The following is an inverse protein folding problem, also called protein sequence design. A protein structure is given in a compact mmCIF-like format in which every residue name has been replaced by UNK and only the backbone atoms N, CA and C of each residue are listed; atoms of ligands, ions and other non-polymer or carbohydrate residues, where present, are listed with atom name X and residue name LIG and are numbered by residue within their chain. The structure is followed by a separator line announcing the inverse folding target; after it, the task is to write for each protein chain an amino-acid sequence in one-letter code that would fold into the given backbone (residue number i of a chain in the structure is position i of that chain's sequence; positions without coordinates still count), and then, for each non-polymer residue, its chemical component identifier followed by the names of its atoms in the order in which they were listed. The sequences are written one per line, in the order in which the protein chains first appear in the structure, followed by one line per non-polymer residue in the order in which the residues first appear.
data_IF_776008949068
#
_entry.id   IF_776008949068
#
_cell.length_a   1.000
_cell.length_b   1.000
_cell.length_c   1.000
_cell.angle_alpha   90.00
_cell.angle_beta   90.00
_cell.angle_gamma   90.00
#
_symmetry.space_group_name_H-M   'P 1'
#
loop_
_entity.id
_entity.type
_entity.pdbx_description
1 polymer ?
#
# COMPACT_ATOMS: atom_id res chain seq x y z
N UNK A 1 -19.59 14.49 -5.40
CA UNK A 1 -19.96 13.48 -4.90
C UNK A 1 -18.38 13.65 -4.19
N UNK A 2 -18.93 13.25 -2.82
CA UNK A 2 -17.45 13.20 -1.81
C UNK A 2 -17.37 11.90 -1.89
N UNK A 3 -15.86 11.71 -1.89
CA UNK A 3 -15.50 10.18 -2.13
C UNK A 3 -16.07 9.64 -0.57
N UNK A 4 -16.48 8.79 -0.33
CA UNK A 4 -16.82 8.18 0.69
C UNK A 4 -15.42 6.88 0.33
N UNK A 5 -15.13 7.01 1.97
CA UNK A 5 -13.77 6.50 2.10
C UNK A 5 -14.11 4.93 2.01
N UNK A 6 -13.47 4.08 0.97
CA UNK A 6 -14.55 2.99 0.61
C UNK A 6 -13.22 1.95 1.53
N UNK A 7 -12.69 2.18 2.54
CA UNK A 7 -12.30 1.09 3.61
C UNK A 7 -11.03 0.54 2.90
N UNK A 8 -10.84 0.89 1.86
CA UNK A 8 -9.29 0.50 1.25
C UNK A 8 -8.46 1.34 1.82
N UNK A 9 -8.36 2.06 2.30
CA UNK A 9 -6.94 2.79 3.16
C UNK A 9 -6.59 1.95 4.41
N UNK A 10 -7.29 0.92 4.59
CA UNK A 10 -6.70 0.12 5.39
C UNK A 10 -6.37 -1.51 5.16
N UNK A 11 -6.35 -1.32 4.01
CA UNK A 11 -5.69 -2.60 3.05
C UNK A 11 -4.49 -2.55 3.01
N UNK A 12 -3.95 -0.56 2.94
CA UNK A 12 -2.94 -0.48 2.57
C UNK A 12 -2.30 0.48 4.02
N UNK A 13 -1.21 -0.21 4.67
CA UNK A 13 -0.83 -0.16 6.07
C UNK A 13 0.62 -0.22 5.48
N UNK A 14 0.77 0.90 4.45
CA UNK A 14 2.46 1.51 4.77
C UNK A 14 2.62 2.70 5.77
N UNK A 15 3.73 1.85 6.75
CA UNK A 15 4.60 2.51 7.53
C UNK A 15 5.60 2.95 7.09
N UNK A 16 5.92 4.50 7.34
CA UNK A 16 7.16 5.56 6.91
C UNK A 16 7.82 5.36 8.25
N UNK A 17 8.54 4.12 8.85
CA UNK A 17 9.37 4.33 9.84
C UNK A 17 10.32 5.13 9.55
N UNK A 18 10.04 6.75 10.23
CA UNK A 18 11.20 7.71 10.51
C UNK A 18 12.50 7.06 11.53
N UNK A 19 13.54 6.94 11.31
CA UNK A 19 14.95 6.39 12.17
C UNK A 19 14.44 6.46 13.49
N UNK A 20 13.68 6.51 14.53
CA UNK A 20 13.89 7.35 15.79
C UNK A 20 14.88 6.80 16.91
N UNK A 21 15.83 7.87 16.71
CA UNK A 21 16.95 8.59 17.09
C UNK A 21 18.34 7.66 17.12
N UNK A 22 19.30 7.93 17.65
CA UNK A 22 20.71 7.12 17.66
C UNK A 22 20.67 5.78 18.63
N UNK A 23 19.04 5.60 19.64
CA UNK A 23 19.03 4.62 20.34
C UNK A 23 18.13 3.39 19.69
N UNK A 24 17.80 3.41 18.48
CA UNK A 24 16.80 2.63 18.01
C UNK A 24 18.03 1.85 17.04
N UNK A 25 17.99 0.23 17.33
CA UNK A 25 18.71 -1.04 16.34
C UNK A 25 18.39 0.00 15.44
N UNK A 26 19.76 -0.47 14.87
CA UNK A 26 19.93 -1.00 13.30
C UNK A 26 19.38 -1.88 12.83
N UNK A 27 19.15 -2.98 13.03
CA UNK A 27 18.57 -3.84 12.58
C UNK A 27 17.33 -4.02 12.50
N UNK A 28 16.44 -3.54 13.67
CA UNK A 28 14.72 -3.14 13.90
C UNK A 28 14.65 -2.41 12.54
N UNK A 29 15.09 -1.55 12.74
CA UNK A 29 14.81 -0.12 11.45
C UNK A 29 15.22 -1.04 10.43
N UNK A 30 16.11 -1.74 9.93
CA UNK A 30 16.42 -2.33 8.59
C UNK A 30 15.49 -3.55 7.89
N UNK A 31 15.17 -4.20 8.99
CA UNK A 31 13.73 -4.92 9.11
C UNK A 31 12.37 -4.13 8.79
N UNK A 32 11.96 -3.38 9.71
CA UNK A 32 10.95 -2.64 9.63
C UNK A 32 10.88 -1.99 8.15
N UNK A 33 12.42 -1.28 7.35
CA UNK A 33 12.18 -0.71 6.27
C UNK A 33 11.63 -1.91 5.18
N UNK A 34 12.41 -3.33 5.03
CA UNK A 34 12.07 -4.41 4.18
C UNK A 34 10.95 -4.56 4.16
N UNK A 35 9.99 -4.62 5.36
CA UNK A 35 8.67 -5.25 5.66
C UNK A 35 7.89 -4.00 5.15
N UNK A 36 7.63 -2.73 5.19
CA UNK A 36 7.17 -2.23 4.27
C UNK A 36 7.74 -2.02 3.08
N UNK A 37 8.68 -1.93 2.40
CA UNK A 37 9.11 -2.60 0.99
C UNK A 37 7.97 -3.61 0.48
N UNK A 38 8.11 -4.78 1.31
CA UNK A 38 7.15 -5.73 0.52
C UNK A 38 5.48 -5.73 0.92
N UNK A 39 5.17 -4.59 1.49
CA UNK A 39 4.25 -4.31 1.73
C UNK A 39 3.51 -3.23 0.33
N UNK A 40 4.66 -2.39 -0.09
CA UNK A 40 4.05 -1.39 -0.70
C UNK A 40 4.10 -1.98 -2.25
N UNK A 41 5.25 -3.24 -2.31
CA UNK A 41 4.78 -3.63 -3.27
C UNK A 41 3.08 -4.90 -3.75
N UNK A 42 2.97 -5.18 -2.61
CA UNK A 42 1.70 -6.11 -2.55
C UNK A 42 0.59 -5.45 -2.80
N UNK A 43 0.83 -3.88 -2.18
CA UNK A 43 -0.38 -2.62 -2.34
C UNK A 43 -0.37 -2.37 -3.86
N UNK A 44 0.51 -2.26 -4.33
CA UNK A 44 1.10 -1.79 -5.80
C UNK A 44 -0.50 -2.69 -6.72
N UNK A 45 0.43 -3.82 -6.48
CA UNK A 45 -0.09 -5.21 -7.11
C UNK A 45 -1.91 -5.27 -7.10
N UNK A 46 -2.13 -4.94 -5.97
CA UNK A 46 -3.66 -5.30 -6.01
C UNK A 46 -4.13 -4.05 -6.64
N UNK A 47 -3.84 -3.11 -6.21
CA UNK A 47 -4.42 -1.46 -7.09
C UNK A 47 -4.32 -1.87 -8.66
N UNK A 48 -3.24 -2.10 -9.17
CA UNK A 48 -3.36 -2.91 -10.66
C UNK A 48 -4.18 -3.75 -11.34
N UNK A 49 -4.23 -4.70 -10.29
CA UNK A 49 -5.26 -5.63 -10.59
C UNK A 49 -6.14 -4.96 -10.84
N UNK A 50 -6.75 -4.01 -9.92
CA UNK A 50 -8.05 -3.25 -9.67
C UNK A 50 -8.34 -2.45 -10.22
N UNK A 51 -7.74 -1.85 -11.06
CA UNK A 51 -7.56 -1.09 -12.03
C UNK A 51 -8.07 -2.09 -13.73
N UNK A 52 -7.68 -2.49 -13.62
CA UNK A 52 -7.84 -4.02 -14.72
C UNK A 52 -9.16 -4.45 -15.08
N UNK A 53 -9.71 -4.82 -13.74
CA UNK A 53 -10.96 -4.95 -12.83
C UNK A 53 -12.01 -4.24 -13.47
N UNK A 54 -11.75 -2.70 -13.38
CA UNK A 54 -12.27 -1.73 -14.13
C UNK A 54 -12.62 -1.80 -15.06
N UNK A 55 -11.11 -1.58 -15.79
CA UNK A 55 -11.06 -1.30 -17.21
C UNK A 55 -12.31 -2.65 -18.66
N UNK A 56 -11.70 -3.59 -18.11
CA UNK A 56 -12.77 -4.62 -18.13
C UNK A 56 -14.09 -4.74 -17.67
N UNK A 57 -14.79 -4.07 -16.94
CA UNK A 57 -15.57 -3.66 -16.58
C UNK A 57 -16.56 -2.85 -17.77
N UNK A 58 -15.96 -1.27 -17.71
CA UNK A 58 -16.36 -0.40 -18.65
C UNK A 58 -16.35 -0.88 -20.26
N UNK A 59 -15.08 -1.78 -20.53
CA UNK A 59 -15.15 -1.86 -22.27
C UNK A 59 -16.22 -2.89 -22.18
N UNK A 60 -17.09 -3.53 -21.55
CA UNK A 60 -18.03 -4.51 -21.43
C UNK A 60 -19.38 -3.55 -21.51
N UNK A 61 -18.91 -2.95 -21.10
CA UNK A 61 -20.48 -1.51 -21.24
C UNK A 61 -20.60 -0.68 -21.97
N UNK A 62 -19.64 -0.59 -22.83
CA UNK A 62 -19.97 -0.39 -23.95
C UNK A 62 -20.25 -0.74 -25.26
#
# INVERSE_FOLDING_TARGET
MAFEKTGIQALFPVYFSRKASEQASKEEFDISVAQNESNLNQNLETLYQKLLEIEDYLSATE
#
